data_IF_874384628228
#
_entry.id   IF_874384628228
#
_cell.length_a   1.000
_cell.length_b   1.000
_cell.length_c   1.000
_cell.angle_alpha   90.00
_cell.angle_beta   90.00
_cell.angle_gamma   90.00
#
_symmetry.space_group_name_H-M   'P 1'
#
loop_
_entity.id
_entity.type
_entity.pdbx_description
1 polymer ?
#
# COMPACT_ATOMS: atom_id res chain seq x y z
N UNK A 1 -1.17 7.55 26.30
CA UNK A 1 -0.44 6.09 26.49
C UNK A 1 0.86 6.03 25.96
N UNK A 2 2.10 5.40 26.36
CA UNK A 2 2.98 5.03 26.35
C UNK A 2 3.19 4.31 24.65
N UNK A 3 4.17 4.69 23.82
CA UNK A 3 4.66 3.78 22.95
C UNK A 3 4.03 2.43 23.24
N UNK A 4 4.63 1.47 24.13
CA UNK A 4 5.11 0.46 24.14
C UNK A 4 3.45 -0.52 24.45
N UNK A 5 2.23 0.66 25.19
CA UNK A 5 0.97 0.40 25.15
C UNK A 5 0.19 0.36 23.90
N UNK A 6 0.53 1.07 23.41
CA UNK A 6 0.32 1.27 21.49
C UNK A 6 0.28 0.24 20.70
N UNK A 7 1.83 0.05 21.01
CA UNK A 7 2.31 -1.42 20.31
C UNK A 7 1.73 -2.51 20.68
N UNK A 8 1.05 -2.72 22.09
CA UNK A 8 0.73 -4.21 22.56
C UNK A 8 -1.23 -4.00 22.09
N UNK A 9 -1.41 -3.07 21.84
CA UNK A 9 -2.98 -3.01 21.24
C UNK A 9 -2.66 -3.25 19.57
N UNK A 10 -1.72 -2.94 18.97
CA UNK A 10 -1.85 -3.27 17.96
C UNK A 10 -1.45 -4.65 17.48
N UNK A 11 -0.60 -5.23 18.20
CA UNK A 11 -0.69 -6.69 18.07
C UNK A 11 -2.05 -7.85 18.61
N UNK A 12 -2.36 -7.28 19.64
CA UNK A 12 -3.53 -7.85 19.84
C UNK A 12 -4.79 -7.61 19.12
N UNK A 13 -4.69 -6.06 17.81
CA UNK A 13 -5.72 -6.21 17.12
C UNK A 13 -4.93 -7.46 15.93
N UNK A 14 -4.04 -7.40 15.35
CA UNK A 14 -3.57 -8.05 14.61
C UNK A 14 -3.27 -9.52 14.73
N UNK A 15 -3.43 -9.65 15.99
CA UNK A 15 -3.55 -11.68 16.30
C UNK A 15 -5.04 -12.04 16.08
N UNK A 16 -5.94 -11.30 16.91
CA UNK A 16 -7.17 -11.09 16.35
C UNK A 16 -7.80 -11.53 15.26
N UNK A 17 -7.58 -10.02 14.31
CA UNK A 17 -7.64 -10.10 12.58
C UNK A 17 -7.42 -11.54 11.90
N UNK A 18 -5.70 -12.33 12.28
CA UNK A 18 -5.13 -13.20 11.75
C UNK A 18 -5.96 -14.71 11.96
N UNK A 19 -6.46 -14.72 13.49
CA UNK A 19 -7.01 -15.86 13.98
C UNK A 19 -8.33 -15.81 13.28
N UNK A 20 -9.01 -14.82 13.31
CA UNK A 20 -10.33 -14.93 12.56
C UNK A 20 -10.42 -15.75 11.41
N UNK A 21 -9.22 -14.98 10.14
CA UNK A 21 -9.25 -15.09 9.03
C UNK A 21 -8.79 -17.22 8.97
N UNK A 22 -8.19 -17.27 9.76
CA UNK A 22 -7.66 -18.70 10.06
C UNK A 22 -8.45 -19.49 10.15
N UNK A 23 -9.46 -19.33 11.10
CA UNK A 23 -10.38 -20.15 11.37
C UNK A 23 -11.62 -20.27 10.14
N UNK A 24 -12.13 -19.19 9.74
CA UNK A 24 -12.62 -18.99 8.65
C UNK A 24 -12.65 -19.53 7.35
N UNK A 25 -11.23 -19.99 7.09
CA UNK A 25 -10.67 -21.10 6.08
C UNK A 25 -10.93 -21.95 6.49
N UNK A 26 -10.38 -22.55 8.15
CA UNK A 26 -10.54 -23.81 8.02
C UNK A 26 -11.92 -24.47 8.87
N UNK A 27 -12.98 -23.44 8.88
CA UNK A 27 -14.48 -23.81 8.90
C UNK A 27 -15.31 -23.62 7.50
N UNK A 28 -14.82 -22.96 6.46
CA UNK A 28 -15.48 -22.91 5.07
C UNK A 28 -14.88 -23.05 4.22
N UNK A 29 -13.51 -23.28 3.98
CA UNK A 29 -12.69 -23.40 2.92
C UNK A 29 -12.33 -22.16 2.30
N UNK A 30 -12.95 -21.01 2.67
CA UNK A 30 -12.58 -19.61 1.66
C UNK A 30 -12.95 -18.40 2.92
N UNK A 31 -12.08 -17.16 2.44
CA UNK A 31 -12.43 -16.29 4.06
C UNK A 31 -13.63 -15.34 3.11
N UNK A 32 -14.21 -15.15 4.31
CA UNK A 32 -15.81 -13.93 3.97
C UNK A 32 -14.75 -12.77 4.88
N UNK A 33 -14.22 -12.13 3.91
CA UNK A 33 -13.54 -10.70 3.48
C UNK A 33 -14.15 -9.31 3.46
N UNK A 34 -15.55 -9.49 4.21
CA UNK A 34 -16.08 -7.82 3.56
C UNK A 34 -15.68 -6.98 4.26
N UNK A 35 -15.04 -7.16 5.51
CA UNK A 35 -14.44 -5.75 6.54
C UNK A 35 -13.13 -5.40 6.69
N UNK A 36 -12.73 -6.32 5.46
CA UNK A 36 -10.78 -5.52 5.26
C UNK A 36 -10.06 -6.11 6.67
N UNK A 37 -10.14 -7.41 7.05
CA UNK A 37 -9.53 -8.15 8.03
C UNK A 37 -8.06 -8.49 7.55
N UNK A 38 -8.10 -8.99 6.34
CA UNK A 38 -7.05 -9.60 5.61
C UNK A 38 -5.66 -8.14 5.37
N UNK A 39 -6.46 -6.87 5.58
CA UNK A 39 -5.25 -5.88 5.37
C UNK A 39 -4.99 -5.25 6.99
N UNK A 40 -6.28 -5.38 7.78
CA UNK A 40 -5.94 -4.77 9.41
C UNK A 40 -4.87 -6.03 10.01
N UNK A 41 -4.27 -7.05 9.82
CA UNK A 41 -3.77 -7.77 10.36
C UNK A 41 -2.43 -7.74 9.73
N UNK A 42 -2.09 -7.58 8.90
CA UNK A 42 -0.86 -6.69 7.72
C UNK A 42 -0.07 -5.74 8.57
N UNK A 43 -0.93 -4.46 8.37
CA UNK A 43 -0.90 -3.34 8.85
C UNK A 43 -0.63 -3.22 10.44
N UNK A 44 -1.33 -3.53 11.31
CA UNK A 44 -0.90 -4.10 12.98
C UNK A 44 0.02 -4.57 13.54
N UNK A 45 0.45 -5.41 12.24
CA UNK A 45 2.36 -6.12 12.64
C UNK A 45 2.96 -5.27 12.50
N UNK A 46 3.04 -4.51 11.52
CA UNK A 46 4.00 -3.34 11.78
C UNK A 46 3.78 -2.28 12.33
N UNK A 47 2.96 -1.72 12.98
CA UNK A 47 2.61 -0.37 13.52
C UNK A 47 3.15 -1.19 15.11
N UNK A 48 3.12 -2.42 15.07
CA UNK A 48 3.51 -3.40 16.71
C UNK A 48 4.91 -3.22 16.98
N UNK A 49 5.65 -3.37 15.21
CA UNK A 49 6.96 -3.47 15.27
C UNK A 49 7.16 -5.18 15.32
N UNK A 50 6.29 -5.92 15.35
CA UNK A 50 6.13 -7.49 14.91
C UNK A 50 6.53 -8.03 13.59
N UNK A 51 8.02 -7.64 13.22
CA UNK A 51 8.73 -8.14 12.04
C UNK A 51 8.70 -9.47 11.79
N UNK A 52 9.21 -10.49 12.66
CA UNK A 52 9.16 -12.03 12.67
C UNK A 52 7.66 -12.31 11.73
N UNK A 53 6.12 -11.69 12.91
CA UNK A 53 5.09 -12.06 12.53
C UNK A 53 4.57 -11.60 10.88
N UNK A 54 5.08 -9.94 10.32
CA UNK A 54 5.32 -9.59 9.31
C UNK A 54 5.68 -10.28 7.90
N UNK A 55 7.22 -10.69 7.95
CA UNK A 55 7.62 -11.89 7.51
C UNK A 55 6.84 -12.70 7.19
N UNK A 56 6.08 -13.41 8.52
CA UNK A 56 5.12 -14.25 7.65
C UNK A 56 3.80 -14.28 7.27
N UNK A 57 3.03 -13.06 7.62
CA UNK A 57 2.08 -12.69 7.10
C UNK A 57 1.70 -12.68 5.79
N UNK A 58 3.01 -11.31 5.04
CA UNK A 58 2.56 -11.30 3.98
C UNK A 58 2.62 -11.73 2.93
N UNK A 59 3.21 -12.75 2.81
CA UNK A 59 4.12 -14.19 1.88
C UNK A 59 2.73 -15.30 2.24
N UNK A 60 1.78 -15.12 3.48
CA UNK A 60 1.02 -16.07 3.22
C UNK A 60 -0.36 -15.06 2.80
N UNK A 61 -0.45 -14.08 2.66
CA UNK A 61 -1.01 -13.05 1.92
C UNK A 61 -1.39 -13.16 0.77
N UNK A 62 -0.12 -12.97 0.04
CA UNK A 62 -0.05 -13.31 -0.94
C UNK A 62 -0.28 -14.57 -1.58
N UNK A 63 0.27 -15.63 -0.99
CA UNK A 63 -0.65 -16.90 -1.45
C UNK A 63 -2.40 -17.12 -1.43
N UNK A 64 -2.98 -16.76 -0.42
CA UNK A 64 -3.83 -16.82 -0.33
C UNK A 64 -4.83 -15.69 -1.15
N UNK A 65 -4.75 -14.42 -1.43
CA UNK A 65 -5.39 -13.51 -2.14
C UNK A 65 -4.17 -13.04 -3.12
N UNK A 66 -4.31 -13.62 -4.38
CA UNK A 66 -2.81 -13.58 -5.29
C UNK A 66 -3.53 -12.70 -6.44
N UNK A 67 -4.70 -12.51 -6.40
CA UNK A 67 -5.41 -11.40 -7.54
C UNK A 67 -5.81 -10.24 -6.72
N UNK A 68 -5.58 -9.95 -5.13
CA UNK A 68 -5.67 -8.71 -4.69
C UNK A 68 -4.30 -7.96 -5.31
N UNK A 69 -5.42 -6.41 -5.35
CA UNK A 69 -4.90 -5.08 -5.80
C UNK A 69 -4.32 -4.10 -5.00
N UNK A 70 -4.53 -4.75 -3.42
CA UNK A 70 -3.66 -4.27 -2.29
C UNK A 70 -4.58 -2.91 -2.10
N UNK A 71 -4.80 -2.52 -0.55
CA UNK A 71 -5.01 -1.28 0.10
C UNK A 71 -3.70 -0.49 0.42
N UNK A 72 -4.13 1.07 0.28
CA UNK A 72 -2.59 2.14 -0.13
C UNK A 72 -1.68 1.58 1.36
N UNK A 73 -2.43 1.29 2.71
CA UNK A 73 -1.83 1.34 3.97
C UNK A 73 -0.97 -0.18 4.08
N UNK A 74 -1.83 -0.91 4.00
CA UNK A 74 -1.47 -1.89 3.93
C UNK A 74 0.05 -1.93 2.97
N UNK A 75 -0.05 -1.85 1.91
CA UNK A 75 1.14 -2.02 0.84
C UNK A 75 2.09 -1.37 0.87
N UNK A 76 2.23 0.46 1.91
CA UNK A 76 2.43 0.85 2.53
C UNK A 76 3.93 -0.02 3.67
N UNK A 77 2.75 -0.69 4.41
CA UNK A 77 3.04 -1.27 5.83
C UNK A 77 3.90 -2.72 5.19
N UNK A 78 3.66 -3.36 3.73
CA UNK A 78 4.60 -4.60 3.54
C UNK A 78 5.45 -3.86 2.75
N UNK A 79 6.13 -2.64 2.38
CA UNK A 79 6.82 -2.29 1.99
C UNK A 79 8.10 -1.81 3.31
N UNK A 80 7.92 -1.57 3.99
CA UNK A 80 8.17 -1.81 5.40
C UNK A 80 8.66 -2.58 5.78
N UNK A 81 7.97 -3.61 6.28
CA UNK A 81 7.90 -5.28 6.55
C UNK A 81 8.80 -5.42 6.10
N UNK A 82 8.90 -5.03 3.96
CA UNK A 82 10.17 -6.09 2.99
C UNK A 82 11.68 -4.82 3.41
N UNK A 83 11.45 -3.72 3.85
CA UNK A 83 12.85 -2.78 4.32
C UNK A 83 13.80 -3.54 5.46
N UNK A 84 12.43 -3.45 6.05
CA UNK A 84 13.41 -3.89 7.83
C UNK A 84 13.62 -5.60 7.55
N UNK A 85 12.92 -6.19 7.32
CA UNK A 85 13.80 -7.71 6.39
C UNK A 85 14.98 -7.58 5.41
N UNK A 86 15.29 -6.97 5.03
CA UNK A 86 16.41 -6.46 4.22
C UNK A 86 15.82 -7.14 2.89
N UNK A 87 14.76 -7.24 2.40
CA UNK A 87 14.39 -7.44 0.82
C UNK A 87 14.15 -6.12 0.42
N UNK A 88 15.14 -5.68 -0.35
CA UNK A 88 15.47 -4.42 -1.03
C UNK A 88 14.33 -4.36 -2.11
N UNK A 89 14.20 -5.24 -3.44
CA UNK A 89 13.98 -5.15 -4.14
C UNK A 89 12.34 -5.39 -4.21
N UNK A 90 12.04 -6.59 -3.43
CA UNK A 90 10.17 -6.50 -2.39
C UNK A 90 10.03 -4.98 -2.16
N UNK A 91 10.60 -4.52 -0.78
CA UNK A 91 10.45 -3.25 -0.37
C UNK A 91 10.13 -2.27 -1.37
N UNK A 92 11.12 -2.28 -2.51
CA UNK A 92 10.92 -0.90 -3.38
C UNK A 92 9.48 -1.30 -4.50
N UNK A 93 9.55 -2.42 -4.83
CA UNK A 93 8.25 -3.03 -5.75
C UNK A 93 6.96 -2.80 -4.96
N UNK A 94 6.74 -3.22 -3.67
CA UNK A 94 5.69 -2.22 -2.27
C UNK A 94 5.37 -1.21 -2.67
N UNK A 95 6.78 -0.32 -2.18
CA UNK A 95 6.58 1.06 -1.99
C UNK A 95 6.05 1.35 -3.28
N UNK A 96 6.17 1.28 -4.58
CA UNK A 96 5.74 1.65 -5.79
C UNK A 96 4.20 1.55 -5.86
N UNK A 97 3.76 0.11 -5.26
CA UNK A 97 2.71 0.04 -5.56
C UNK A 97 1.61 0.75 -4.52
N UNK A 98 1.87 1.02 -3.21
CA UNK A 98 1.64 2.04 -2.35
C UNK A 98 1.43 3.54 -2.56
N UNK A 99 2.84 4.09 -3.31
CA UNK A 99 2.94 5.25 -3.90
C UNK A 99 1.71 5.26 -4.98
N UNK A 100 1.77 4.40 -5.67
CA UNK A 100 0.52 4.80 -6.38
C UNK A 100 -1.02 4.36 -6.78
N UNK A 101 -0.96 3.85 -5.79
CA UNK A 101 -2.27 3.52 -5.18
C UNK A 101 -3.13 4.87 -4.11
N UNK A 102 -2.43 5.11 -3.36
CA UNK A 102 -2.52 6.76 -3.23
C UNK A 102 -1.63 7.59 -3.11
N UNK A 103 -1.63 8.94 -4.29
CA UNK A 103 -0.22 9.71 -4.65
C UNK A 103 0.13 10.39 -2.74
N UNK A 104 -0.99 10.84 -2.50
CA UNK A 104 -0.75 11.70 -1.18
C UNK A 104 -0.16 11.37 -0.24
N UNK A 105 -0.23 9.95 -0.04
CA UNK A 105 0.30 9.36 1.29
C UNK A 105 1.81 9.15 1.33
N UNK A 106 2.48 9.11 0.62
CA UNK A 106 3.90 9.43 0.94
C UNK A 106 4.27 10.72 0.82
N UNK A 107 4.02 11.79 0.36
CA UNK A 107 4.35 13.08 0.64
C UNK A 107 3.75 13.52 2.16
N UNK A 108 2.59 13.13 2.89
CA UNK A 108 1.95 13.26 3.92
C UNK A 108 3.04 12.93 4.93
N UNK A 109 3.49 11.75 5.08
CA UNK A 109 4.62 11.27 5.71
C UNK A 109 5.82 11.44 6.08
N UNK A 110 6.19 12.06 4.41
CA UNK A 110 7.77 12.85 4.46
C UNK A 110 7.67 14.43 4.50
N UNK A 111 6.56 14.94 5.11
CA UNK A 111 6.20 16.22 5.45
C UNK A 111 6.06 17.37 3.77
N UNK A 112 5.76 16.86 3.12
CA UNK A 112 5.81 17.65 1.70
C UNK A 112 4.40 18.08 1.93
N UNK A 113 4.28 19.47 1.03
CA UNK A 113 2.65 20.33 0.72
C UNK A 113 1.95 18.90 0.13
N UNK A 114 0.59 18.80 0.67
CA UNK A 114 -0.68 18.07 -0.08
C UNK A 114 -1.09 19.16 -0.82
N UNK A 115 -1.10 18.97 -2.38
CA UNK A 115 -1.62 19.85 -3.29
C UNK A 115 -2.53 18.49 -4.24
N UNK A 116 -4.20 18.94 -4.19
CA UNK A 116 -4.74 18.19 -5.62
C UNK A 116 -3.99 18.15 -6.43
N UNK A 117 -4.30 16.70 -7.06
CA UNK A 117 -3.74 16.72 -8.31
C UNK A 117 -4.60 16.88 -9.51
N UNK A 118 -4.85 17.43 -10.30
CA UNK A 118 -5.82 17.33 -11.63
C UNK A 118 -5.59 15.63 -12.37
N UNK A 119 -6.03 15.18 -11.96
CA UNK A 119 -6.16 13.59 -12.11
C UNK A 119 -7.69 13.43 -12.42
N UNK A 120 -8.17 12.13 -13.12
CA UNK A 120 -9.02 11.00 -12.91
C UNK A 120 -8.78 9.96 -11.42
N UNK A 121 -9.19 10.15 -9.84
CA UNK A 121 -9.69 9.37 -9.12
C UNK A 121 -10.36 8.27 -9.09
N UNK A 122 -9.90 6.86 -9.36
CA UNK A 122 -11.02 5.75 -9.64
C UNK A 122 -11.32 5.71 -8.82
N UNK A 123 -11.36 5.68 -6.86
CA UNK A 123 -12.44 5.22 -6.08
C UNK A 123 -11.61 6.45 -5.34
N UNK A 124 -12.57 6.09 -4.20
CA UNK A 124 -12.13 7.29 -2.80
C UNK A 124 -10.91 6.81 -2.26
N UNK A 125 -10.14 5.71 -2.34
CA UNK A 125 -8.77 5.61 -1.67
C UNK A 125 -7.86 6.36 -2.80
N UNK A 126 -7.89 6.76 -4.13
CA UNK A 126 -6.93 7.70 -4.74
C UNK A 126 -7.15 8.95 -4.19
N UNK A 127 -8.41 9.37 -3.89
CA UNK A 127 -8.43 10.79 -3.44
C UNK A 127 -7.48 11.37 -1.90
N UNK A 128 -7.11 12.50 -2.26
CA UNK A 128 -6.52 12.80 -0.76
C UNK A 128 -7.42 13.06 0.82
N UNK A 129 -8.36 13.25 0.36
CA UNK A 129 -9.39 13.09 1.82
C UNK A 129 -9.28 11.38 2.53
N UNK A 130 -8.96 10.34 1.88
CA UNK A 130 -8.43 9.11 2.17
C UNK A 130 -7.25 9.25 3.81
N UNK A 131 -6.34 10.65 3.31
CA UNK A 131 -5.48 10.42 4.42
C UNK A 131 -6.28 10.66 5.83
N UNK A 132 -7.58 11.35 5.52
CA UNK A 132 -8.23 11.14 6.95
C UNK A 132 -8.49 9.79 7.60
N UNK A 133 -9.41 9.36 6.60
CA UNK A 133 -9.56 7.84 6.94
C UNK A 133 -8.92 6.67 7.36
N UNK A 134 -7.66 7.50 7.77
CA UNK A 134 -6.18 6.48 7.44
C UNK A 134 -5.15 7.02 8.81
N UNK A 135 -5.62 7.82 9.26
CA UNK A 135 -5.36 8.71 10.19
C UNK A 135 -4.08 8.00 10.94
N UNK A 136 -4.90 7.49 11.77
CA UNK A 136 -4.65 6.51 13.14
C UNK A 136 -3.10 5.57 12.28
N UNK A 137 -3.63 5.32 11.48
CA UNK A 137 -2.16 4.03 11.08
C UNK A 137 -0.88 5.03 10.40
N UNK A 138 -1.40 6.15 9.87
CA UNK A 138 -0.45 7.22 9.38
C UNK A 138 0.78 6.98 10.75
N UNK A 139 -0.09 7.72 11.80
CA UNK A 139 0.44 8.25 13.16
C UNK A 139 1.11 7.10 14.05
N UNK A 140 0.86 5.98 13.35
CA UNK A 140 1.52 4.54 13.68
C UNK A 140 2.77 4.21 12.83
N UNK A 141 3.35 5.15 11.91
CA UNK A 141 4.49 4.62 10.93
C UNK A 141 5.40 4.58 11.95
N UNK A 142 6.47 4.03 11.82
CA UNK A 142 7.73 4.37 12.45
C UNK A 142 8.57 5.25 12.20
N UNK A 143 8.80 6.01 13.02
CA UNK A 143 9.58 7.47 12.36
C UNK A 143 11.10 7.21 12.02
N UNK A 144 12.01 6.53 12.14
CA UNK A 144 13.03 5.71 11.45
C UNK A 144 12.65 5.51 10.18
N UNK A 145 11.50 5.06 9.74
CA UNK A 145 11.33 4.55 8.07
C UNK A 145 11.45 5.58 7.37
N UNK A 146 10.75 7.29 7.83
CA UNK A 146 10.88 8.16 7.30
C UNK A 146 11.67 8.54 6.32
N UNK A 147 12.81 8.70 6.68
CA UNK A 147 14.02 8.53 5.79
C UNK A 147 14.43 7.97 4.33
N UNK A 148 14.07 6.70 4.69
CA UNK A 148 14.12 5.50 3.51
C UNK A 148 12.83 5.73 2.42
N UNK A 149 11.74 6.31 3.17
CA UNK A 149 10.31 6.82 1.86
C UNK A 149 10.52 7.68 1.56
N UNK A 150 10.73 8.72 2.50
CA UNK A 150 11.66 9.84 1.52
C UNK A 150 12.72 9.78 0.37
N UNK A 151 13.86 8.89 0.59
CA UNK A 151 15.16 8.66 -0.33
C UNK A 151 14.43 7.96 -1.78
N UNK A 152 13.43 6.77 -1.23
CA UNK A 152 12.38 6.15 -2.33
C UNK A 152 11.59 7.15 -3.26
N UNK A 153 10.99 7.85 -2.79
CA UNK A 153 10.16 9.26 -3.41
C UNK A 153 10.95 9.71 -3.93
N UNK A 154 12.38 10.34 -3.71
CA UNK A 154 12.91 11.25 -4.31
C UNK A 154 14.10 10.62 -5.56
N UNK A 155 13.69 9.55 -5.44
CA UNK A 155 14.46 8.66 -6.70
C UNK A 155 13.61 8.88 -8.17
N UNK A 156 14.66 9.26 -8.93
CA UNK A 156 14.14 9.35 -10.48
C UNK A 156 13.45 8.65 -11.07
N UNK A 157 12.88 7.71 -10.76
CA UNK A 157 12.56 5.99 -10.96
C UNK A 157 11.10 6.54 -10.35
N UNK A 158 10.60 6.58 -9.38
CA UNK A 158 9.61 7.28 -8.86
C UNK A 158 8.84 8.08 -9.25
N UNK A 159 9.69 9.49 -9.21
CA UNK A 159 9.32 10.41 -9.92
C UNK A 159 8.70 10.41 -11.46
N UNK A 160 9.47 9.47 -12.04
CA UNK A 160 9.21 9.69 -13.24
C UNK A 160 7.59 8.32 -13.32
N UNK A 161 7.35 7.29 -12.91
CA UNK A 161 6.41 6.61 -12.70
C UNK A 161 5.34 7.07 -12.67
N UNK A 162 5.49 8.46 -11.39
CA UNK A 162 4.39 8.99 -10.87
C UNK A 162 3.45 9.92 -12.09
N UNK A 163 5.09 11.05 -12.36
CA UNK A 163 4.46 11.69 -13.73
C UNK A 163 3.34 10.84 -15.09
N UNK A 164 3.91 9.40 -15.27
CA UNK A 164 3.05 8.77 -16.02
C UNK A 164 1.51 8.38 -15.84
N UNK A 165 1.74 8.46 -14.50
CA UNK A 165 0.43 8.12 -13.99
C UNK A 165 -0.60 8.98 -14.12
N UNK A 166 -0.05 10.52 -13.48
CA UNK A 166 -0.82 11.49 -13.47
C UNK A 166 -1.40 12.09 -14.86
N UNK A 167 0.05 11.94 -15.77
CA UNK A 167 -0.94 12.00 -17.50
C UNK A 167 -1.18 11.34 -17.96
N UNK A 168 -1.57 10.01 -17.29
CA UNK A 168 -1.87 8.72 -17.98
C UNK A 168 -3.74 9.25 -16.94
N UNK A 169 -3.78 9.36 -15.90
CA UNK A 169 -5.09 9.85 -15.28
C UNK A 169 -6.12 10.91 -15.55
N UNK A 170 -4.98 12.11 -15.71
CA UNK A 170 -5.60 13.49 -16.50
C UNK A 170 -6.07 12.91 -17.58
N UNK A 171 -5.39 12.23 -18.60
CA UNK A 171 -5.80 11.91 -19.90
C UNK A 171 -7.30 11.33 -19.87
N UNK A 172 -7.35 10.23 -19.12
CA UNK A 172 -8.88 9.55 -18.73
C UNK A 172 -10.00 10.76 -18.08
N UNK A 173 -9.65 11.81 -17.43
CA UNK A 173 -10.70 12.79 -16.69
C UNK A 173 -11.68 13.20 -17.57
N UNK A 174 -11.09 13.31 -19.17
CA UNK A 174 -12.19 13.85 -20.04
C UNK A 174 -12.25 12.88 -20.93
N UNK A 175 -11.49 11.48 -21.39
CA UNK A 175 -11.64 10.61 -22.41
C UNK A 175 -13.04 9.63 -21.99
N UNK A 176 -13.92 9.87 -23.24
CA UNK A 176 -15.11 8.90 -23.15
C UNK A 176 -15.47 7.71 -24.05
N UNK A 177 -14.63 7.80 -25.42
CA UNK A 177 -14.32 6.82 -25.90
C UNK A 177 -13.84 5.32 -25.24
N UNK A 178 -14.38 4.67 -25.43
CA UNK A 178 -13.66 3.20 -24.43
C UNK A 178 -12.51 2.81 -24.59
N UNK A 179 -12.66 2.96 -26.23
CA UNK A 179 -10.93 2.02 -27.12
C UNK A 179 -10.02 3.19 -26.48
N UNK A 180 -10.02 4.64 -26.39
CA UNK A 180 -9.16 5.31 -26.64
C UNK A 180 -8.68 5.16 -25.18
N UNK A 181 -10.00 4.88 -23.52
CA UNK A 181 -9.82 4.83 -22.40
C UNK A 181 -8.53 3.20 -22.14
N UNK A 182 -8.94 2.09 -22.94
CA UNK A 182 -8.24 1.08 -22.87
C UNK A 182 -7.10 1.05 -23.87
N UNK A 183 -6.89 1.72 -24.67
CA UNK A 183 -5.61 2.01 -24.88
C UNK A 183 -4.42 2.92 -24.05
N UNK A 184 -4.75 3.95 -23.59
CA UNK A 184 -4.00 4.73 -22.65
C UNK A 184 -4.07 3.98 -21.08
N UNK A 185 -4.72 3.23 -20.51
CA UNK A 185 -4.86 2.13 -19.39
C UNK A 185 -3.67 0.85 -20.01
N UNK A 186 -3.52 0.44 -21.38
CA UNK A 186 -3.01 -0.63 -21.76
C UNK A 186 -1.28 -0.42 -21.80
N UNK A 187 -1.44 1.12 -22.31
CA UNK A 187 0.26 1.95 -22.31
C UNK A 187 0.54 2.09 -20.87
N UNK A 188 -0.23 2.62 -19.71
CA UNK A 188 0.20 2.39 -18.50
C UNK A 188 0.48 1.67 -18.03
N UNK A 189 0.07 0.57 -18.16
CA UNK A 189 0.30 -1.17 -17.63
C UNK A 189 1.71 -1.44 -18.08
N UNK A 190 1.85 -1.60 -19.65
CA UNK A 190 3.20 -1.64 -20.26
C UNK A 190 4.42 -0.86 -19.85
N UNK A 191 4.37 0.29 -19.16
CA UNK A 191 5.61 1.08 -18.96
C UNK A 191 5.15 0.82 -17.73
N UNK A 192 4.50 0.39 -16.59
CA UNK A 192 4.69 0.40 -15.46
C UNK A 192 5.29 -1.42 -15.21
N UNK A 193 5.01 -1.86 -15.99
CA UNK A 193 5.44 -3.25 -15.86
C UNK A 193 7.41 -3.10 -16.21
N UNK A 194 7.75 -2.40 -16.98
CA UNK A 194 8.83 -2.40 -16.85
C UNK A 194 9.63 -1.56 -16.15
N UNK A 195 9.17 -0.91 -15.31
CA UNK A 195 9.59 0.49 -14.42
C UNK A 195 9.94 -0.46 -12.85
N UNK A 196 8.71 -1.42 -12.98
CA UNK A 196 8.24 -1.66 -11.25
C UNK A 196 8.36 -2.94 -10.85
N UNK A 197 7.78 -3.71 -12.03
CA UNK A 197 8.60 -5.15 -12.35
C UNK A 197 9.09 -6.31 -11.32
N UNK A 198 8.80 -6.83 -10.61
CA UNK A 198 10.07 -7.59 -9.97
C UNK A 198 10.66 -8.56 -10.91
N UNK A 199 12.06 -8.00 -10.98
CA UNK A 199 12.65 -8.83 -12.32
C UNK A 199 12.64 -10.70 -11.49
N UNK A 200 11.99 -11.47 -12.16
CA UNK A 200 12.31 -12.52 -11.37
C UNK A 200 13.11 -13.36 -11.63
#
# INVERSE_FOLDING_TARGET
MTSTEKQKRYRDRANRNWRALRKEQQQFGAISDGGGKRYLAGIYYVLAGETEKSSTYFPWFESEFPDDVGEPVFLLCWAIAAHESGTVEDARYRFHLAMLSNLYLIPHLIGEPIEKIDMWHSSNRDCAEYLFEVEEWLNGIPPEVIPWLKAEYEMKGAAQLRWEYVKTYHALQSEKEVGERRRLLRSWYEYAEQRVGKNG
#
